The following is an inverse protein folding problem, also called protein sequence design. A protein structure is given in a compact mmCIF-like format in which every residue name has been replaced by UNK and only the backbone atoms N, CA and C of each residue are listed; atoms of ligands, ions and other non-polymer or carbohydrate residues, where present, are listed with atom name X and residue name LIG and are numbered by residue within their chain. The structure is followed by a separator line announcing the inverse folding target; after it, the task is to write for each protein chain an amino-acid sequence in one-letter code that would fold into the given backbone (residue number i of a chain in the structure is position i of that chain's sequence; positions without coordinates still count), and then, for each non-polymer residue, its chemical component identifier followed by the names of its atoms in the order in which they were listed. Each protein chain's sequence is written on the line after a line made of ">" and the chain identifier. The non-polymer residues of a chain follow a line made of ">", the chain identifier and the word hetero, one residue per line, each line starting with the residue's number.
data_IF_296419158188
#
_entry.id   IF_296419158188
#
_cell.length_a   1.000
_cell.length_b   1.000
_cell.length_c   1.000
_cell.angle_alpha   90.00
_cell.angle_beta   90.00
_cell.angle_gamma   90.00
#
_symmetry.space_group_name_H-M   'P 1'
#
loop_
_entity.id
_entity.type
_entity.pdbx_description
1 polymer ?
#
# COMPACT_ATOMS: atom_id res chain seq x y z
N UNK A 1 -11.32 0.77 13.21
CA UNK A 1 -11.27 1.59 11.55
C UNK A 1 -11.08 2.62 11.99
N UNK A 2 -11.21 3.72 13.09
CA UNK A 2 -10.93 4.80 13.00
C UNK A 2 -9.39 5.10 13.36
N UNK A 3 -8.36 4.15 13.73
CA UNK A 3 -6.85 3.84 13.76
C UNK A 3 -6.08 3.69 12.41
N UNK A 4 -6.72 2.60 11.28
CA UNK A 4 -6.59 2.59 9.77
C UNK A 4 -7.23 4.72 9.35
N UNK A 5 -7.88 4.66 9.28
CA UNK A 5 -7.98 6.42 8.74
C UNK A 5 -6.94 7.25 9.43
N UNK A 6 -6.58 7.27 10.57
CA UNK A 6 -5.62 8.07 11.85
C UNK A 6 -4.32 7.75 11.05
N UNK A 7 -4.11 6.44 10.12
CA UNK A 7 -2.78 5.80 10.11
C UNK A 7 -2.34 6.05 8.66
N UNK A 8 -3.43 6.25 7.95
CA UNK A 8 -3.97 6.77 6.35
C UNK A 8 -3.73 8.36 6.27
N UNK A 9 -4.69 8.84 6.94
CA UNK A 9 -4.12 10.57 7.54
C UNK A 9 -2.08 10.91 7.71
N UNK A 10 -1.79 10.22 8.50
CA UNK A 10 -0.55 10.44 8.52
C UNK A 10 0.34 9.69 7.70
N UNK A 11 0.04 8.82 7.38
CA UNK A 11 0.63 8.13 5.24
C UNK A 11 1.10 9.51 4.40
N UNK A 12 -0.63 10.09 4.79
CA UNK A 12 -0.65 10.93 3.74
C UNK A 12 -0.25 12.99 3.91
N UNK A 13 0.24 12.36 5.46
CA UNK A 13 0.78 13.90 6.07
C UNK A 13 2.35 13.47 5.58
N UNK A 14 2.83 12.39 5.69
CA UNK A 14 4.44 11.43 5.42
C UNK A 14 4.43 12.20 3.59
N UNK A 15 3.59 12.24 2.44
CA UNK A 15 3.92 12.29 1.21
C UNK A 15 3.86 10.60 0.37
N UNK A 16 3.38 9.70 1.40
CA UNK A 16 2.39 8.84 0.71
C UNK A 16 1.36 8.81 0.05
N UNK A 17 1.01 8.18 -1.34
CA UNK A 17 0.18 8.48 -1.64
C UNK A 17 -1.03 7.09 -1.66
N UNK A 18 -1.93 8.01 -0.73
CA UNK A 18 -3.36 6.95 -0.53
C UNK A 18 -4.71 7.31 -0.87
N UNK A 19 -5.69 6.76 -0.81
CA UNK A 19 -6.64 7.06 -1.58
C UNK A 19 -7.65 8.13 -0.78
N UNK A 20 -8.62 8.56 -1.31
CA UNK A 20 -9.27 9.42 -0.40
C UNK A 20 -10.22 8.77 0.07
N UNK A 21 -10.17 8.99 1.46
CA UNK A 21 -10.46 8.40 2.08
C UNK A 21 -11.73 9.59 3.67
N UNK A 22 -12.92 8.70 3.77
CA UNK A 22 -13.31 9.51 4.86
C UNK A 22 -14.31 8.56 6.54
N UNK A 23 -13.70 8.81 7.64
CA UNK A 23 -14.51 8.38 8.28
C UNK A 23 -15.77 9.08 8.70
N UNK A 24 -16.74 7.94 8.78
CA UNK A 24 -18.03 7.88 9.12
C UNK A 24 -19.03 7.26 9.70
N UNK A 25 -19.22 8.34 10.92
CA UNK A 25 -19.94 7.35 12.34
C UNK A 25 -21.42 7.11 11.59
N UNK A 26 -22.28 5.82 11.89
CA UNK A 26 -23.35 5.31 11.90
C UNK A 26 -23.65 5.00 13.43
N UNK A 27 -24.79 5.26 13.73
CA UNK A 27 -25.20 5.04 15.30
C UNK A 27 -23.77 4.87 15.67
N UNK A 28 -23.61 3.67 17.07
CA UNK A 28 -22.42 3.49 17.83
C UNK A 28 -21.07 3.14 17.43
N UNK A 29 -21.32 3.01 15.42
CA UNK A 29 -19.81 2.67 14.90
C UNK A 29 -19.16 3.66 13.99
N UNK A 30 -17.93 3.49 14.00
CA UNK A 30 -17.07 4.38 12.67
C UNK A 30 -16.90 2.98 11.65
N UNK A 31 -17.37 3.99 10.24
CA UNK A 31 -17.12 3.31 9.34
C UNK A 31 -15.84 3.60 8.77
N UNK A 32 -14.75 3.44 7.99
CA UNK A 32 -13.55 3.98 7.50
C UNK A 32 -14.67 3.85 5.38
N UNK A 33 -14.62 4.83 4.52
CA UNK A 33 -15.11 4.87 3.41
C UNK A 33 -14.00 5.35 2.63
N UNK A 34 -13.64 4.34 1.55
CA UNK A 34 -12.26 4.90 1.29
C UNK A 34 -13.06 4.56 -0.72
N UNK A 35 -12.48 5.79 -1.46
CA UNK A 35 -12.33 5.88 -2.88
C UNK A 35 -11.25 4.44 -3.61
N UNK A 36 -12.37 3.97 -4.22
CA UNK A 36 -11.57 2.59 -5.00
C UNK A 36 -10.65 3.28 -5.99
N UNK A 37 -9.23 3.00 -6.00
CA UNK A 37 -8.60 3.74 -6.89
C UNK A 37 -8.16 2.99 -8.41
N UNK A 38 -8.60 1.64 -8.41
CA UNK A 38 -8.94 1.36 -9.02
C UNK A 38 -10.38 1.32 -10.24
N UNK A 39 -11.16 2.56 -9.88
CA UNK A 39 -11.91 2.38 -10.81
C UNK A 39 -11.80 4.10 -10.96
N UNK A 40 -12.01 4.48 -12.56
CA UNK A 40 -11.69 5.65 -13.16
C UNK A 40 -13.58 6.41 -13.38
N UNK A 41 -13.77 7.14 -13.01
CA UNK A 41 -15.13 7.68 -13.40
C UNK A 41 -15.26 7.98 -14.96
N UNK A 42 -16.14 8.08 -15.64
CA UNK A 42 -15.72 8.50 -16.91
C UNK A 42 -16.65 9.19 -17.50
N UNK A 43 -17.87 10.06 -16.69
CA UNK A 43 -18.62 11.01 -17.02
C UNK A 43 -19.23 11.43 -15.32
N UNK A 44 -19.13 12.77 -15.36
CA UNK A 44 -19.55 13.27 -13.97
C UNK A 44 -21.18 12.74 -14.08
N UNK A 45 -21.72 12.36 -12.90
CA UNK A 45 -23.25 12.24 -12.73
C UNK A 45 -23.49 10.18 -13.07
N UNK A 46 -22.68 10.12 -13.45
CA UNK A 46 -22.24 8.41 -14.10
C UNK A 46 -23.05 7.40 -12.82
N UNK A 47 -23.85 6.61 -12.75
CA UNK A 47 -24.50 5.76 -11.52
C UNK A 47 -23.31 4.77 -11.16
N UNK A 48 -23.43 4.98 -10.05
CA UNK A 48 -22.88 4.24 -8.80
C UNK A 48 -22.24 2.48 -8.96
N UNK A 49 -21.36 2.30 -9.68
CA UNK A 49 -21.13 1.07 -10.51
C UNK A 49 -20.88 1.04 -11.85
N UNK A 50 -21.02 2.38 -12.36
CA UNK A 50 -20.28 1.98 -14.19
C UNK A 50 -19.33 2.86 -14.11
N UNK A 51 -18.21 2.69 -13.34
CA UNK A 51 -16.93 3.64 -13.63
C UNK A 51 -16.29 2.43 -14.39
N UNK A 52 -15.12 2.83 -14.91
CA UNK A 52 -14.62 2.26 -15.71
C UNK A 52 -13.30 1.30 -14.64
N UNK A 53 -13.39 0.08 -15.03
CA UNK A 53 -11.85 -0.89 -14.12
C UNK A 53 -10.54 -0.99 -14.64
N UNK A 54 -9.93 -0.22 -13.75
CA UNK A 54 -8.15 -0.03 -13.93
C UNK A 54 -7.69 -1.67 -13.74
N UNK A 55 -7.17 -2.04 -14.47
CA UNK A 55 -5.98 -3.56 -14.22
C UNK A 55 -5.30 -3.16 -13.11
N UNK A 56 -5.54 -4.47 -12.26
CA UNK A 56 -4.82 -4.52 -11.04
C UNK A 56 -3.98 -5.22 -10.25
N UNK A 57 -2.58 -5.94 -10.38
CA UNK A 57 -2.00 -6.51 -9.76
C UNK A 57 -1.23 -6.62 -8.11
N UNK A 58 -1.53 -7.59 -7.62
CA UNK A 58 -0.51 -7.40 -6.22
C UNK A 58 0.83 -7.14 -6.66
N UNK A 59 1.80 -7.22 -5.58
CA UNK A 59 3.50 -7.61 -5.52
C UNK A 59 3.35 -8.57 -5.62
N UNK A 60 2.21 -10.01 -4.64
CA UNK A 60 2.62 -11.43 -4.80
C UNK A 60 2.38 -11.97 -5.75
N UNK A 61 1.39 -11.54 -6.79
CA UNK A 61 1.10 -11.95 -8.15
C UNK A 61 2.42 -11.33 -9.17
N UNK A 62 2.70 -9.67 -9.05
CA UNK A 62 4.53 -9.78 -9.96
C UNK A 62 5.59 -10.38 -9.38
N UNK A 63 5.59 -11.10 -8.30
CA UNK A 63 6.54 -12.00 -8.03
C UNK A 63 6.25 -13.49 -8.32
N UNK A 64 5.03 -13.58 -8.31
CA UNK A 64 5.04 -14.98 -8.60
C UNK A 64 4.87 -15.76 -7.13
N UNK A 65 4.78 -15.36 -6.13
CA UNK A 65 4.51 -15.71 -4.51
C UNK A 65 3.63 -16.25 -4.26
N UNK A 66 3.20 -17.04 -3.28
CA UNK A 66 1.94 -17.54 -3.09
C UNK A 66 2.01 -17.32 -0.95
N UNK A 67 0.59 -17.59 -0.64
CA UNK A 67 0.58 -17.30 0.93
C UNK A 67 1.71 -18.24 1.30
N UNK A 68 2.30 -17.17 2.36
CA UNK A 68 3.21 -17.77 3.43
C UNK A 68 4.53 -17.83 2.54
N UNK A 69 4.84 -17.53 1.61
CA UNK A 69 5.78 -17.17 0.67
C UNK A 69 7.11 -16.09 2.06
N UNK A 70 8.16 -15.78 2.29
CA UNK A 70 8.44 -14.82 2.56
C UNK A 70 9.36 -13.99 1.23
N UNK A 71 8.87 -12.45 1.29
CA UNK A 71 9.32 -11.71 0.54
C UNK A 71 9.71 -10.49 1.13
N UNK A 72 11.23 -9.79 0.32
CA UNK A 72 12.28 -8.60 0.78
C UNK A 72 11.43 -7.52 -0.31
N UNK A 73 11.04 -6.07 0.65
CA UNK A 73 11.03 -4.80 0.11
C UNK A 73 11.73 -4.59 -1.10
N UNK A 74 13.18 -5.11 -1.00
CA UNK A 74 14.27 -5.12 -2.20
C UNK A 74 13.65 -6.21 -3.69
N UNK A 75 13.00 -7.00 -3.36
CA UNK A 75 12.04 -7.77 -4.47
C UNK A 75 11.24 -7.19 -5.23
N UNK A 76 10.58 -6.57 -4.33
CA UNK A 76 9.30 -5.57 -4.70
C UNK A 76 9.87 -3.96 -6.00
N UNK A 77 11.29 -3.58 -5.14
CA UNK A 77 11.66 -2.52 -5.62
C UNK A 77 12.55 -3.14 -7.10
N UNK A 78 13.06 -4.18 -7.07
CA UNK A 78 13.66 -4.28 -8.37
C UNK A 78 12.80 -4.75 -9.22
N UNK A 79 11.13 -5.42 -9.22
CA UNK A 79 10.59 -5.43 -9.92
C UNK A 79 9.65 -4.73 -10.39
N UNK A 80 9.36 -3.62 -9.69
CA UNK A 80 8.68 -2.55 -9.52
C UNK A 80 9.64 -1.62 -10.56
N UNK A 81 11.36 -1.53 -10.33
CA UNK A 81 11.92 -0.99 -11.69
C UNK A 81 11.87 -1.57 -12.88
N UNK A 82 11.38 -2.76 -13.46
CA UNK A 82 11.51 -3.36 -14.77
C UNK A 82 9.90 -2.75 -15.15
N UNK A 83 9.38 -2.78 -13.94
CA UNK A 83 7.38 -2.98 -14.93
C UNK A 83 6.47 -1.99 -14.90
N UNK A 84 7.27 -0.56 -13.89
CA UNK A 84 6.81 0.48 -13.84
C UNK A 84 7.36 1.56 -14.95
N UNK A 85 5.90 2.44 -15.60
CA UNK A 85 5.99 3.27 -16.34
C UNK A 85 6.92 4.41 -15.84
N UNK A 86 6.79 4.91 -14.43
CA UNK A 86 7.48 6.09 -13.91
C UNK A 86 8.53 5.32 -12.55
N UNK A 87 9.59 4.33 -12.93
CA UNK A 87 10.37 3.80 -11.85
C UNK A 87 10.66 4.20 -10.78
N UNK A 88 11.49 5.98 -11.20
CA UNK A 88 11.96 6.67 -10.04
C UNK A 88 10.85 7.11 -9.06
N UNK A 89 9.93 7.66 -9.84
CA UNK A 89 8.67 8.22 -8.38
C UNK A 89 8.21 7.19 -7.70
N UNK A 90 7.80 5.86 -8.28
CA UNK A 90 7.29 4.73 -7.73
C UNK A 90 8.32 4.25 -6.71
N UNK A 91 9.13 4.36 -7.21
CA UNK A 91 10.55 3.71 -5.95
C UNK A 91 10.58 4.59 -5.22
N UNK A 92 10.23 5.74 -5.06
CA UNK A 92 10.42 6.98 -3.85
C UNK A 92 9.04 6.68 -3.00
N UNK A 93 7.96 6.56 -3.67
CA UNK A 93 6.48 6.03 -2.93
C UNK A 93 6.50 4.59 -2.39
N UNK A 94 7.51 3.44 -3.11
CA UNK A 94 7.96 2.78 -2.01
C UNK A 94 8.52 2.62 -1.02
N UNK A 95 9.51 3.71 -1.02
CA UNK A 95 10.54 4.04 -0.23
C UNK A 95 9.83 4.43 1.52
N UNK A 96 8.59 5.28 0.84
CA UNK A 96 8.02 6.10 2.09
C UNK A 96 7.34 5.44 2.43
N UNK A 97 6.50 4.48 2.01
CA UNK A 97 5.71 3.61 2.29
C UNK A 97 6.48 2.51 3.32
N UNK A 98 7.13 2.01 3.11
CA UNK A 98 8.02 1.23 4.18
C UNK A 98 8.89 2.13 5.35
N UNK A 99 9.01 3.19 5.16
CA UNK A 99 9.36 4.25 6.26
C UNK A 99 8.43 4.51 7.16
N UNK A 100 7.24 4.98 6.64
CA UNK A 100 5.51 4.88 7.14
C UNK A 100 5.41 3.47 8.20
N UNK A 101 5.58 2.28 7.16
CA UNK A 101 5.22 1.02 7.70
C UNK A 101 6.08 1.09 9.14
N UNK A 102 7.35 1.18 9.16
CA UNK A 102 8.45 1.43 10.69
C UNK A 102 8.26 2.02 11.19
N UNK A 103 7.82 3.62 11.16
CA UNK A 103 7.42 4.67 11.72
C UNK A 103 5.69 4.26 12.99
N UNK A 104 4.97 3.46 12.19
CA UNK A 104 3.62 2.78 12.26
C UNK A 104 3.56 1.41 13.05
N UNK A 105 4.67 0.79 13.10
CA UNK A 105 4.75 -0.52 13.66
C UNK A 105 3.57 -1.42 12.45
N UNK A 106 3.83 -1.27 11.39
CA UNK A 106 2.44 -1.64 10.68
C UNK A 106 3.34 -3.04 10.00
N UNK A 107 3.28 -4.16 10.89
CA UNK A 107 3.98 -5.68 10.52
C UNK A 107 3.03 -6.31 9.50
N UNK A 108 1.51 -6.45 9.28
CA UNK A 108 0.83 -6.77 8.51
C UNK A 108 0.60 -6.37 6.97
N UNK A 109 2.03 -6.09 6.63
CA UNK A 109 1.89 -5.50 5.52
C UNK A 109 2.58 -6.44 4.61
N UNK A 110 1.92 -7.38 4.07
CA UNK A 110 2.25 -8.54 3.38
C UNK A 110 2.01 -8.13 1.77
N UNK A 111 2.11 -8.68 0.87
CA UNK A 111 2.48 -8.35 -0.49
C UNK A 111 1.03 -8.64 -1.48
N UNK A 112 -0.02 -8.77 -0.99
CA UNK A 112 -1.33 -8.29 -1.45
C UNK A 112 -1.98 -6.77 -1.25
N UNK A 113 -0.96 -5.76 -0.13
CA UNK A 113 -1.13 -4.42 0.39
C UNK A 113 -0.28 -3.91 -0.97
N UNK A 114 0.61 -4.46 -1.35
CA UNK A 114 1.39 -3.42 -2.32
C UNK A 114 0.57 -4.19 -4.29
N UNK A 115 0.08 -2.92 -4.28
CA UNK A 115 -0.97 -2.99 -5.60
C UNK A 115 0.14 -2.29 -7.06
N UNK A 116 -0.43 -2.50 -8.22
CA UNK A 116 0.07 -1.82 -9.09
C UNK A 116 -1.25 -2.00 -10.16
N UNK A 117 -1.30 -0.73 -10.72
CA UNK A 117 -2.24 0.01 -11.45
C UNK A 117 -1.83 0.42 -12.88
N UNK A 118 -2.64 -0.70 -14.25
CA UNK A 118 -2.27 -0.66 -15.31
C UNK A 118 -2.59 0.65 -15.96
N UNK A 119 -1.71 1.66 -16.30
CA UNK A 119 -1.16 2.71 -17.34
C UNK A 119 -1.34 2.26 -18.63
N UNK A 120 -1.00 3.34 -19.48
CA UNK A 120 -1.26 3.29 -21.13
C UNK A 120 0.55 3.12 -20.93
N UNK A 121 1.45 3.51 -20.60
CA UNK A 121 2.93 3.33 -20.56
C UNK A 121 3.44 1.87 -19.88
N UNK A 122 2.51 1.57 -19.22
CA UNK A 122 2.99 0.12 -18.27
C UNK A 122 2.70 0.38 -16.62
N UNK A 123 3.10 -0.26 -15.80
CA UNK A 123 2.44 -0.44 -14.41
C UNK A 123 2.62 1.03 -13.65
N UNK A 124 1.86 1.14 -12.90
CA UNK A 124 2.09 2.31 -11.94
C UNK A 124 1.67 1.60 -10.32
N UNK A 125 2.79 1.89 -9.58
CA UNK A 125 2.50 1.46 -8.15
C UNK A 125 1.21 2.07 -7.77
N UNK A 126 0.26 1.57 -6.77
CA UNK A 126 -1.22 1.50 -6.32
C UNK A 126 -0.99 2.76 -4.89
N UNK A 127 -1.96 3.91 -4.54
CA UNK A 127 -1.87 4.01 -3.56
C UNK A 127 -1.74 3.32 -2.20
N UNK A 128 -1.13 4.16 -0.77
CA UNK A 128 -1.46 2.31 0.13
C UNK A 128 -2.12 2.34 0.63
N UNK A 129 -3.13 1.53 0.70
CA UNK A 129 -4.24 0.92 1.91
C UNK A 129 -3.54 -0.70 2.73
N UNK A 130 -4.86 -0.17 3.49
CA UNK A 130 -4.73 -1.44 4.80
C UNK A 130 -3.25 -1.17 5.52
N UNK A 131 -3.71 -0.26 6.10
CA UNK A 131 -2.17 0.24 6.77
C UNK A 131 -2.89 0.38 8.30
N UNK A 132 -2.17 -0.56 9.25
CA UNK A 132 -2.82 -0.47 10.57
C UNK A 132 -1.64 -0.61 11.45
N UNK A 133 -1.23 0.21 12.36
CA UNK A 133 -0.50 0.19 13.45
C UNK A 133 -0.08 -1.31 14.11
N UNK A 134 0.59 -2.36 14.67
CA UNK A 134 0.72 -3.25 15.01
C UNK A 134 0.73 -2.62 16.53
N UNK A 135 0.28 -3.56 17.38
CA UNK A 135 0.63 -3.08 19.00
C UNK A 135 1.48 -3.75 19.61
N UNK A 136 1.70 -4.97 19.07
CA UNK A 136 2.76 -5.97 19.12
C UNK A 136 3.67 -5.92 18.64
N UNK A 137 4.89 -6.87 19.03
CA UNK A 137 6.32 -6.68 18.98
C UNK A 137 6.26 -7.70 17.77
N UNK A 138 5.40 -8.16 17.01
CA UNK A 138 5.25 -9.12 15.88
C UNK A 138 6.62 -9.21 14.98
N UNK A 139 6.97 -9.96 14.10
CA UNK A 139 7.47 -10.36 12.77
C UNK A 139 6.99 -9.43 11.90
N UNK A 140 7.53 -8.84 11.18
CA UNK A 140 6.45 -8.32 9.82
C UNK A 140 6.72 -9.41 8.83
N UNK A 141 5.39 -9.11 7.84
CA UNK A 141 5.03 -10.13 6.92
C UNK A 141 6.29 -9.47 5.51
N UNK A 142 6.46 -8.53 5.10
CA UNK A 142 7.49 -8.44 4.17
C UNK A 142 8.90 -7.94 4.89
N UNK A 143 10.11 -8.21 4.69
CA UNK A 143 11.06 -8.06 5.39
C UNK A 143 12.00 -6.70 4.56
N UNK A 144 12.65 -6.11 5.05
CA UNK A 144 13.51 -4.61 4.38
C UNK A 144 15.27 -5.00 4.55
N UNK A 145 15.33 -5.77 3.13
CA UNK A 145 16.65 -5.80 3.55
C UNK A 145 16.93 -6.62 4.26
N UNK A 146 16.44 -8.31 4.47
CA UNK A 146 16.51 -9.44 5.44
C UNK A 146 15.87 -8.73 6.88
N UNK A 147 15.95 -7.20 7.42
CA UNK A 147 15.21 -7.13 8.66
C UNK A 147 13.60 -7.25 8.57
N UNK A 148 13.39 -7.73 9.71
CA UNK A 148 11.99 -8.46 10.00
C UNK A 148 11.89 -8.23 11.09
N UNK A 149 12.42 -7.46 12.31
CA UNK A 149 12.15 -7.15 13.48
C UNK A 149 12.15 -5.82 13.50
N UNK A 150 11.33 -5.32 15.39
CA UNK A 150 11.48 -4.16 15.34
C UNK A 150 12.65 -3.73 15.76
N UNK A 151 13.47 -4.85 16.14
CA UNK A 151 14.81 -4.35 16.48
C UNK A 151 16.00 -3.62 15.76
N UNK A 152 15.60 -4.41 14.26
CA UNK A 152 16.51 -4.01 13.14
C UNK A 152 15.95 -3.47 12.00
N UNK A 153 14.62 -3.10 12.15
CA UNK A 153 14.25 -2.80 10.42
C UNK A 153 14.89 -1.24 10.27
N UNK A 154 15.09 -0.57 11.18
CA UNK A 154 15.22 0.94 11.22
C UNK A 154 16.77 0.49 10.57
N UNK A 155 17.70 -0.23 10.30
CA UNK A 155 18.84 -0.79 9.88
C UNK A 155 18.86 -1.09 8.45
N UNK A 156 17.63 -1.70 8.35
CA UNK A 156 17.63 -2.11 6.76
C UNK A 156 16.98 -0.61 5.94
N UNK A 157 16.75 0.24 6.42
CA UNK A 157 16.70 1.73 5.87
C UNK A 157 18.04 2.53 5.28
N UNK A 158 19.01 1.99 5.88
CA UNK A 158 19.97 2.59 5.93
C UNK A 158 21.16 2.38 4.74
#
# INVERSE_FOLDING_TARGET
>A
MAWEATALDLAASAGVLVPTHRLTPIDDRHLLLLHRFDRAVTSPGAAAGTANRIGYMSAMTLLGHRDGDTADYADIADRLAEVSAQPREDAHQLFRRVAVSVGLNNTDDHLRNHGFLRGRGGWKFSPAFDVNPNPDADMRQTTIAGADTHADETEGLM
#
